data_IF_801582346296
#
_entry.id   IF_801582346296
#
_cell.length_a   1.000
_cell.length_b   1.000
_cell.length_c   1.000
_cell.angle_alpha   90.00
_cell.angle_beta   90.00
_cell.angle_gamma   90.00
#
_symmetry.space_group_name_H-M   'P 1'
#
loop_
_entity.id
_entity.type
_entity.pdbx_description
1 polymer ?
#
# COMPACT_ATOMS: atom_id res chain seq x y z
N UNK A 1 2.24 -9.76 -23.55
CA UNK A 1 3.02 -9.77 -23.28
C UNK A 1 4.15 -8.65 -23.50
N UNK A 2 3.95 -7.72 -25.02
CA UNK A 2 4.75 -6.51 -25.23
C UNK A 2 4.74 -5.43 -23.93
N UNK A 3 3.29 -6.01 -23.47
CA UNK A 3 3.40 -4.40 -22.34
C UNK A 3 3.99 -4.83 -21.10
N UNK A 4 4.67 -6.23 -20.68
CA UNK A 4 5.54 -5.87 -19.50
C UNK A 4 6.63 -5.42 -20.03
N UNK A 5 7.13 -5.64 -21.46
CA UNK A 5 8.27 -4.54 -21.85
C UNK A 5 7.90 -2.83 -21.55
N UNK A 6 7.11 -2.84 -22.20
CA UNK A 6 6.71 -1.65 -21.88
C UNK A 6 6.29 -0.71 -20.53
N UNK A 7 6.00 -1.35 -19.66
CA UNK A 7 5.26 -1.00 -18.70
C UNK A 7 5.22 -1.53 -17.47
N UNK A 8 6.81 -1.66 -16.99
CA UNK A 8 7.30 -2.27 -16.28
C UNK A 8 6.72 -1.98 -14.52
N UNK A 9 5.62 -1.84 -14.30
CA UNK A 9 5.25 -0.83 -13.06
C UNK A 9 5.86 -1.91 -11.94
N UNK A 10 5.48 -1.48 -10.89
CA UNK A 10 6.26 -2.18 -9.25
C UNK A 10 4.24 -2.16 -8.86
N UNK A 11 4.49 -3.60 -8.51
CA UNK A 11 3.46 -3.92 -7.66
C UNK A 11 3.73 -4.07 -6.31
N UNK A 12 2.83 -3.50 -5.17
CA UNK A 12 3.04 -3.81 -3.93
C UNK A 12 1.95 -4.22 -2.82
N UNK A 13 2.44 -5.01 -1.86
CA UNK A 13 1.20 -5.02 -0.85
C UNK A 13 1.98 -4.40 0.69
N UNK A 14 1.09 -3.71 0.89
CA UNK A 14 0.92 -2.89 2.57
C UNK A 14 0.40 -3.43 3.62
N UNK A 15 0.77 -4.00 4.43
CA UNK A 15 0.36 -4.35 5.73
C UNK A 15 0.48 -3.48 6.33
N UNK A 16 -0.71 -3.29 7.28
CA UNK A 16 -0.63 -1.79 8.27
C UNK A 16 -1.72 -2.19 9.50
N UNK A 17 -1.12 -1.84 10.29
CA UNK A 17 -1.60 -1.86 11.80
C UNK A 17 -1.85 -0.54 12.13
N UNK A 18 -3.55 -0.74 12.71
CA UNK A 18 -3.65 1.16 13.08
C UNK A 18 -4.34 0.77 14.66
N UNK A 19 -4.17 2.02 15.32
CA UNK A 19 -4.62 2.57 16.22
C UNK A 19 -5.79 2.37 16.19
N UNK A 20 -6.30 1.74 17.78
CA UNK A 20 -7.84 1.20 17.80
C UNK A 20 -8.64 3.00 17.49
N UNK A 21 -10.24 2.65 16.37
CA UNK A 21 -10.66 3.65 16.26
C UNK A 21 -10.52 4.67 15.05
N UNK A 22 -9.49 4.37 14.48
CA UNK A 22 -8.97 6.07 13.29
C UNK A 22 -9.04 5.22 11.70
N UNK A 23 -9.26 3.72 11.76
CA UNK A 23 -9.47 3.25 10.79
C UNK A 23 -10.41 3.89 9.46
N UNK A 24 -11.23 4.19 9.61
CA UNK A 24 -12.00 4.88 8.88
C UNK A 24 -11.23 6.34 8.05
N UNK A 25 -11.07 6.99 9.45
CA UNK A 25 -10.02 8.19 9.09
C UNK A 25 -8.42 8.02 7.84
N UNK A 26 -7.81 6.93 8.47
CA UNK A 26 -6.83 6.47 7.87
C UNK A 26 -6.98 6.26 6.44
N UNK A 27 -8.36 4.88 6.29
CA UNK A 27 -8.69 4.31 4.86
C UNK A 27 -8.73 5.53 3.89
N UNK A 28 -9.83 6.99 4.21
CA UNK A 28 -10.36 8.08 3.68
C UNK A 28 -8.89 8.68 3.76
N UNK A 29 -7.87 8.55 3.68
CA UNK A 29 -7.05 9.36 3.44
C UNK A 29 -6.07 8.88 2.36
N UNK A 30 -5.56 7.29 2.42
CA UNK A 30 -4.91 6.37 1.97
C UNK A 30 -5.77 6.51 0.65
N UNK A 31 -7.16 6.31 0.90
CA UNK A 31 -8.16 6.19 -0.68
C UNK A 31 -7.95 7.64 -1.59
N UNK A 32 -7.37 8.67 -1.39
CA UNK A 32 -6.71 9.79 -2.23
C UNK A 32 -6.04 9.25 -2.77
N UNK A 33 -5.17 8.60 -2.59
CA UNK A 33 -3.79 8.21 -3.47
C UNK A 33 -3.81 7.67 -4.75
N UNK A 34 -3.66 8.18 -5.77
CA UNK A 34 -3.69 7.46 -7.36
C UNK A 34 -3.35 6.15 -7.37
N UNK A 35 -1.69 5.90 -6.85
CA UNK A 35 -0.82 4.82 -6.60
C UNK A 35 -1.41 3.72 -6.18
N UNK A 36 -2.76 3.66 -4.91
CA UNK A 36 -3.05 3.11 -4.33
C UNK A 36 -4.45 2.66 -4.94
N UNK A 37 -4.23 1.22 -5.32
CA UNK A 37 -5.35 0.51 -5.99
C UNK A 37 -6.41 -0.09 -5.44
N UNK A 38 -6.29 -0.55 -4.38
CA UNK A 38 -7.36 -1.15 -3.90
C UNK A 38 -6.51 -1.01 -2.04
N UNK A 39 -7.92 -1.48 -1.05
CA UNK A 39 -7.99 -1.08 0.57
C UNK A 39 -8.83 -2.14 1.08
N UNK A 40 -8.04 -3.45 1.73
CA UNK A 40 -9.41 -3.96 2.09
C UNK A 40 -8.65 -4.24 3.25
N UNK A 41 -9.57 -4.36 4.64
CA UNK A 41 -10.07 -4.31 5.46
C UNK A 41 -10.06 -6.16 6.05
N UNK A 42 -8.64 -6.37 7.13
CA UNK A 42 -8.98 -7.66 7.38
C UNK A 42 -8.92 -7.76 8.59
N UNK A 43 -8.89 -9.22 9.07
CA UNK A 43 -9.31 -9.52 10.79
C UNK A 43 -7.69 -10.56 10.58
N UNK A 44 -6.96 -10.42 11.88
CA UNK A 44 -5.89 -10.91 12.17
C UNK A 44 -4.91 -10.15 12.98
N UNK A 45 -3.77 -10.08 12.39
CA UNK A 45 -2.46 -9.70 12.83
C UNK A 45 -2.28 -8.04 12.35
N UNK A 46 -2.77 -7.61 11.01
CA UNK A 46 -3.07 -6.63 10.56
C UNK A 46 -4.14 -6.39 10.14
N UNK A 47 -4.37 -5.17 10.17
CA UNK A 47 -5.61 -4.25 10.28
C UNK A 47 -5.81 -4.37 8.82
N UNK A 48 -5.49 -3.94 8.11
CA UNK A 48 -5.56 -3.13 6.55
C UNK A 48 -4.04 -3.98 5.66
N UNK A 49 -4.73 -4.43 4.39
CA UNK A 49 -4.05 -4.38 3.43
C UNK A 49 -4.09 -3.86 2.65
N UNK A 50 -3.18 -3.07 1.87
CA UNK A 50 -3.01 -1.58 0.94
C UNK A 50 -2.58 -2.59 -0.14
N UNK A 51 -3.03 -2.31 -1.55
CA UNK A 51 -1.59 -2.49 -2.66
C UNK A 51 -1.85 -1.29 -3.61
N UNK A 52 -0.54 -1.11 -4.04
CA UNK A 52 0.22 -0.27 -4.35
C UNK A 52 0.56 -0.61 -6.34
N UNK A 53 0.38 0.31 -7.08
CA UNK A 53 0.83 0.24 -8.39
C UNK A 53 2.03 1.29 -8.46
N UNK A 54 2.87 1.55 -8.71
CA UNK A 54 4.03 2.26 -9.33
C UNK A 54 4.62 2.07 -10.21
N UNK A 55 5.24 3.18 -10.73
CA UNK A 55 6.07 3.11 -11.64
C UNK A 55 7.42 3.08 -11.55
N UNK A 56 8.34 3.57 -10.41
CA UNK A 56 9.09 3.69 -10.02
C UNK A 56 9.84 2.98 -8.65
N UNK A 57 10.88 2.89 -7.96
CA UNK A 57 10.90 2.47 -7.03
C UNK A 57 11.08 3.61 -6.13
N UNK A 58 11.20 4.99 -6.45
CA UNK A 58 11.52 5.97 -5.46
C UNK A 58 10.20 6.26 -5.22
N UNK A 59 9.14 6.29 -6.48
CA UNK A 59 8.18 6.24 -6.09
C UNK A 59 7.25 5.51 -4.97
N UNK A 60 7.55 4.38 -4.64
CA UNK A 60 7.21 3.14 -4.19
C UNK A 60 7.66 3.62 -2.21
N UNK A 61 9.10 4.16 -2.67
CA UNK A 61 9.27 4.37 -1.27
C UNK A 61 9.07 5.80 -0.75
N UNK A 62 8.52 6.90 -1.54
CA UNK A 62 8.26 7.74 -1.08
C UNK A 62 6.64 7.65 -0.52
N UNK A 63 5.99 7.16 -1.35
CA UNK A 63 4.84 6.46 -0.66
C UNK A 63 4.66 5.50 0.88
N UNK A 64 5.48 4.98 0.59
CA UNK A 64 5.74 4.21 2.09
C UNK A 64 5.88 5.06 2.99
N UNK A 65 6.90 5.90 2.80
CA UNK A 65 7.49 6.79 3.97
C UNK A 65 5.77 7.94 4.39
N UNK A 66 5.16 8.38 3.11
CA UNK A 66 3.75 9.13 3.63
C UNK A 66 2.96 8.27 4.31
N UNK A 67 2.93 6.76 4.10
CA UNK A 67 1.71 6.11 4.75
C UNK A 67 2.49 6.32 6.39
N UNK A 68 3.68 5.64 6.26
CA UNK A 68 3.97 5.20 7.88
C UNK A 68 3.95 6.54 8.68
N UNK A 69 4.09 7.94 7.79
CA UNK A 69 4.08 8.72 8.35
C UNK A 69 2.04 9.88 8.89
N UNK A 70 1.58 8.66 8.24
CA UNK A 70 -0.18 8.95 8.62
C UNK A 70 -0.19 8.54 9.98
N UNK A 71 -1.04 9.55 10.68
CA UNK A 71 -1.41 9.65 11.98
C UNK A 71 -2.07 8.86 12.11
N UNK A 72 -2.04 7.53 13.03
CA UNK A 72 -2.88 6.48 13.09
C UNK A 72 -2.78 4.98 12.61
N UNK A 73 -1.31 5.25 11.95
CA UNK A 73 -0.71 4.19 11.14
C UNK A 73 0.49 3.73 12.32
N UNK A 74 0.58 2.52 13.05
CA UNK A 74 1.38 2.21 13.72
C UNK A 74 2.60 1.34 13.47
N UNK A 75 2.27 0.85 12.61
CA UNK A 75 3.18 -0.62 11.90
C UNK A 75 2.72 -0.75 10.04
N UNK A 76 3.98 -0.86 9.80
CA UNK A 76 3.80 -1.24 8.63
C UNK A 76 4.63 -2.32 7.94
N UNK A 77 4.51 -3.50 7.09
CA UNK A 77 5.26 -4.38 6.28
C UNK A 77 4.96 -4.06 4.77
N UNK A 78 5.76 -3.95 3.81
CA UNK A 78 5.88 -3.54 2.66
C UNK A 78 6.29 -5.35 1.91
N UNK A 79 5.64 -5.53 1.25
CA UNK A 79 5.89 -6.75 0.36
C UNK A 79 6.11 -6.48 -1.47
N UNK A 80 6.92 -6.64 -2.05
CA UNK A 80 7.42 -5.76 -3.52
C UNK A 80 6.50 -7.69 -3.75
N UNK A 81 5.62 -7.12 -4.62
CA UNK A 81 4.99 -8.82 -5.92
C UNK A 81 6.27 -8.86 -6.91
N UNK A 82 6.85 -10.12 -6.98
CA UNK A 82 8.01 -10.47 -7.31
C UNK A 82 7.56 -11.28 -8.73
N UNK A 83 6.67 -11.77 -9.04
CA UNK A 83 5.61 -12.45 -9.81
C UNK A 83 4.45 -12.89 -9.22
N UNK A 84 3.59 -13.27 -10.23
CA UNK A 84 2.67 -13.92 -10.31
C UNK A 84 2.08 -14.87 -10.91
N UNK A 85 1.11 -15.76 -10.75
CA UNK A 85 0.95 -17.06 -10.98
C UNK A 85 0.04 -17.62 -11.59
#
# INVERSE_FOLDING_TARGET
FDQEYERKLLKAQMLVNLTAGVSRKVIKQLDQRPQITSIMSVSGVYDLIVEITVEASSELDKLVDDIRETQGVEKTVTCVVLSKY
#
